data_IF_455238526098
#
_entry.id   IF_455238526098
#
_cell.length_a   1.000
_cell.length_b   1.000
_cell.length_c   1.000
_cell.angle_alpha   90.00
_cell.angle_beta   90.00
_cell.angle_gamma   90.00
#
_symmetry.space_group_name_H-M   'P 1'
#
loop_
_entity.id
_entity.type
_entity.pdbx_description
1 polymer ?
#
# COMPACT_ATOMS: atom_id res chain seq x y z
N UNK A 1 11.94 2.87 -2.13
CA UNK A 1 11.16 2.84 -0.56
C UNK A 1 11.57 1.08 -0.27
N UNK A 2 12.02 0.93 0.90
CA UNK A 2 12.48 -0.11 1.72
C UNK A 2 11.23 -0.52 2.53
N UNK A 3 11.00 -1.82 2.79
CA UNK A 3 9.68 -1.97 3.83
C UNK A 3 9.77 -3.34 4.53
N UNK A 4 9.44 -3.34 5.96
CA UNK A 4 9.46 -4.75 6.81
C UNK A 4 10.78 -3.86 7.44
N UNK A 5 11.40 -3.08 7.67
CA UNK A 5 12.34 -2.41 8.30
C UNK A 5 12.59 -2.05 9.71
N UNK A 6 13.45 -2.63 10.39
CA UNK A 6 13.42 -2.76 12.28
C UNK A 6 14.21 -1.68 12.32
N UNK A 7 13.84 -1.11 13.86
CA UNK A 7 14.06 0.36 13.93
C UNK A 7 15.88 0.38 14.00
N UNK A 8 16.56 -0.63 14.00
CA UNK A 8 18.16 -0.64 14.32
C UNK A 8 18.47 -0.63 12.74
N UNK A 9 17.92 -1.17 11.95
CA UNK A 9 18.04 -1.38 10.17
C UNK A 9 17.79 0.19 10.37
N UNK A 10 17.09 0.71 10.49
CA UNK A 10 16.57 2.31 10.16
C UNK A 10 17.69 3.19 10.67
N UNK A 11 17.99 3.21 11.59
CA UNK A 11 18.77 4.14 12.38
C UNK A 11 20.41 3.85 11.33
N UNK A 12 20.94 2.70 10.87
CA UNK A 12 22.15 2.67 10.34
C UNK A 12 21.80 3.23 8.62
N UNK A 13 20.77 3.18 8.09
CA UNK A 13 20.07 3.80 7.17
C UNK A 13 19.55 5.16 7.01
N UNK A 14 20.14 5.36 8.18
CA UNK A 14 19.71 7.25 8.39
C UNK A 14 20.85 7.57 8.22
N UNK A 15 21.67 6.84 8.50
CA UNK A 15 23.65 7.34 8.75
C UNK A 15 23.80 7.39 7.33
N UNK A 16 23.47 6.48 6.77
CA UNK A 16 23.64 6.27 5.15
C UNK A 16 23.06 7.45 4.32
N UNK A 17 21.64 7.19 4.87
CA UNK A 17 21.05 8.40 3.90
C UNK A 17 20.52 9.18 4.69
N UNK A 18 21.52 10.71 4.58
CA UNK A 18 20.25 11.71 5.98
C UNK A 18 19.37 12.21 5.57
N UNK A 19 19.15 12.32 4.55
CA UNK A 19 17.47 12.66 4.05
C UNK A 19 16.21 11.47 4.17
N UNK A 20 16.85 10.38 4.49
CA UNK A 20 15.94 9.10 4.37
C UNK A 20 14.95 9.82 5.41
N UNK A 21 13.65 9.11 5.15
CA UNK A 21 12.41 8.91 6.17
C UNK A 21 11.94 7.04 6.96
N UNK A 22 12.39 7.38 8.21
CA UNK A 22 11.62 6.41 8.38
C UNK A 22 10.54 5.72 8.70
N UNK A 23 9.12 5.42 8.93
CA UNK A 23 8.26 5.24 9.66
C UNK A 23 8.12 4.07 9.98
N UNK A 24 7.76 4.18 11.39
CA UNK A 24 8.03 3.06 12.36
C UNK A 24 6.10 2.24 12.82
N UNK A 25 5.49 2.97 12.33
CA UNK A 25 3.99 2.46 12.46
C UNK A 25 4.34 0.95 10.67
N UNK A 26 4.40 1.45 9.84
CA UNK A 26 4.51 0.82 8.64
C UNK A 26 5.87 -0.20 8.12
N UNK A 27 6.51 0.24 9.28
CA UNK A 27 8.11 -0.11 9.52
C UNK A 27 9.24 -0.38 7.99
N UNK A 28 8.43 1.22 7.77
CA UNK A 28 9.17 1.69 6.25
C UNK A 28 10.11 2.70 5.38
N UNK A 29 11.06 2.61 4.98
CA UNK A 29 12.08 3.25 4.71
C UNK A 29 11.81 4.08 3.75
N UNK A 30 11.92 5.15 3.75
CA UNK A 30 12.15 6.13 2.17
C UNK A 30 12.71 6.87 2.21
N UNK A 31 14.07 7.36 0.66
CA UNK A 31 14.99 8.24 0.40
C UNK A 31 13.89 9.36 -0.78
N UNK A 32 13.64 10.53 0.02
CA UNK A 32 13.14 11.46 -1.52
C UNK A 32 14.25 11.38 -2.87
N UNK A 33 13.38 11.50 -3.97
CA UNK A 33 13.99 11.49 -5.02
C UNK A 33 15.23 12.54 -4.96
N UNK A 34 16.20 12.67 -5.28
CA UNK A 34 17.71 14.20 -5.33
C UNK A 34 16.85 14.23 -6.55
N UNK A 35 16.93 16.16 -5.96
CA UNK A 35 16.23 16.77 -6.95
C UNK A 35 17.60 17.06 -8.32
N UNK A 36 16.40 16.68 -9.27
CA UNK A 36 16.89 16.81 -10.80
C UNK A 36 17.77 17.95 -11.04
N UNK A 37 19.10 18.30 -10.41
CA UNK A 37 19.76 19.53 -10.82
C UNK A 37 20.76 19.91 -10.64
N UNK A 38 21.49 18.90 -8.92
CA UNK A 38 22.54 19.46 -8.63
C UNK A 38 23.80 18.49 -8.90
N UNK A 39 24.98 18.48 -9.48
CA UNK A 39 25.95 17.94 -9.64
C UNK A 39 26.36 16.87 -10.43
N UNK A 40 26.72 18.28 -11.97
CA UNK A 40 27.80 17.98 -13.42
C UNK A 40 28.60 18.64 -12.86
N UNK A 41 29.66 18.43 -11.89
CA UNK A 41 30.67 18.51 -11.74
C UNK A 41 31.89 17.46 -12.04
N UNK A 42 32.63 18.50 -13.17
CA UNK A 42 33.57 17.65 -13.68
C UNK A 42 35.17 17.16 -12.67
N UNK A 43 35.28 16.05 -12.44
CA UNK A 43 36.28 15.91 -12.16
C UNK A 43 36.50 14.32 -11.32
N UNK A 44 37.47 13.54 -12.03
CA UNK A 44 38.02 11.91 -11.06
C UNK A 44 37.03 11.00 -11.24
N UNK A 45 37.23 10.50 -11.85
CA UNK A 45 37.04 8.96 -12.30
C UNK A 45 37.17 8.03 -10.76
N UNK A 46 36.31 7.54 -10.23
CA UNK A 46 36.26 6.48 -9.21
C UNK A 46 34.96 5.35 -9.80
N UNK A 47 35.67 3.98 -9.85
CA UNK A 47 35.03 3.01 -10.11
C UNK A 47 33.88 2.52 -9.54
N UNK A 48 32.61 3.41 -8.75
CA UNK A 48 31.74 2.64 -7.73
C UNK A 48 30.30 3.23 -8.63
N UNK A 49 29.62 1.77 -9.21
CA UNK A 49 28.15 2.42 -9.09
C UNK A 49 27.66 3.35 -9.44
N UNK A 50 27.26 4.49 -10.50
CA UNK A 50 26.35 4.92 -10.47
C UNK A 50 25.07 5.03 -10.11
N UNK A 51 24.97 5.33 -8.94
CA UNK A 51 23.24 5.54 -8.29
C UNK A 51 22.42 6.15 -9.86
N UNK A 52 21.96 5.86 -10.53
CA UNK A 52 21.09 6.28 -10.83
C UNK A 52 20.09 6.75 -9.78
N UNK A 53 19.13 8.23 -10.02
CA UNK A 53 18.50 8.15 -8.75
C UNK A 53 17.16 7.13 -9.61
N UNK A 54 16.34 6.26 -8.70
CA UNK A 54 15.37 5.61 -9.29
C UNK A 54 14.05 6.52 -9.50
N UNK A 55 14.10 6.63 -10.76
CA UNK A 55 12.37 7.53 -11.17
C UNK A 55 11.79 6.86 -10.35
N UNK A 56 10.92 7.04 -9.59
CA UNK A 56 9.43 6.27 -8.70
C UNK A 56 8.86 5.73 -10.21
N UNK A 57 8.18 4.81 -10.65
CA UNK A 57 7.79 4.19 -11.30
C UNK A 57 6.63 5.19 -12.57
N UNK A 58 6.01 5.97 -11.94
CA UNK A 58 5.30 6.87 -12.77
C UNK A 58 5.92 8.70 -12.70
N UNK A 59 5.94 9.23 -13.69
CA UNK A 59 5.92 10.46 -14.11
C UNK A 59 4.83 11.26 -13.10
N UNK A 60 5.47 12.49 -11.94
CA UNK A 60 4.02 13.17 -11.73
C UNK A 60 3.42 14.51 -12.81
N UNK A 61 2.81 13.72 -13.96
CA UNK A 61 1.80 14.61 -14.53
C UNK A 61 0.95 15.47 -13.83
N UNK A 62 0.87 16.28 -14.36
CA UNK A 62 -0.48 17.32 -14.15
C UNK A 62 -1.56 17.26 -14.66
N UNK A 63 -2.62 16.31 -13.69
CA UNK A 63 -4.00 16.26 -13.78
C UNK A 63 -4.36 15.07 -12.67
N UNK A 64 -5.84 14.69 -12.16
CA UNK A 64 -6.26 14.32 -11.32
C UNK A 64 -5.26 13.27 -11.33
N UNK A 65 -4.72 12.66 -9.87
CA UNK A 65 -3.86 11.36 -9.88
C UNK A 65 -5.02 10.25 -9.51
N UNK A 66 -4.03 9.19 -9.78
CA UNK A 66 -5.04 7.69 -9.93
C UNK A 66 -4.60 7.53 -8.43
N UNK A 67 -6.55 6.82 -7.84
CA UNK A 67 -6.36 7.18 -6.64
C UNK A 67 -6.95 5.38 -6.14
N UNK A 68 -6.33 5.02 -4.88
CA UNK A 68 -6.66 4.24 -4.15
C UNK A 68 -7.10 4.60 -2.64
N UNK A 69 -7.98 3.54 -2.59
CA UNK A 69 -8.48 3.93 -1.17
C UNK A 69 -8.11 2.29 -0.36
N UNK A 70 -7.12 2.50 0.55
CA UNK A 70 -6.82 1.29 1.66
C UNK A 70 -7.67 1.27 3.04
N UNK A 71 -8.48 0.23 3.56
CA UNK A 71 -9.48 -0.31 4.29
C UNK A 71 -8.76 -1.51 4.97
N UNK A 72 -8.64 -0.72 6.59
CA UNK A 72 -8.59 -1.50 7.29
C UNK A 72 -9.55 -2.25 8.57
N UNK A 73 -9.73 -3.31 8.71
CA UNK A 73 -10.53 -3.97 9.45
C UNK A 73 -10.56 -3.56 10.95
N UNK A 74 -9.64 -3.65 11.71
CA UNK A 74 -9.13 -2.91 12.84
C UNK A 74 -8.16 -1.82 12.97
N UNK A 75 -7.91 -1.87 14.11
CA UNK A 75 -6.42 -0.66 15.11
C UNK A 75 -5.21 -1.67 14.66
N UNK A 76 -5.11 -2.97 14.81
CA UNK A 76 -4.06 -4.03 14.67
C UNK A 76 -3.82 -4.27 13.49
N UNK A 77 -4.41 -4.02 12.33
CA UNK A 77 -4.43 -4.25 10.68
C UNK A 77 -3.51 -3.25 10.53
N UNK A 78 -3.37 -1.78 11.43
CA UNK A 78 -2.66 -0.61 11.01
C UNK A 78 -0.93 -0.21 10.33
N UNK A 79 -0.07 -1.42 11.06
CA UNK A 79 1.42 -1.21 10.47
C UNK A 79 1.01 -2.34 9.03
N UNK A 80 0.15 -3.06 8.76
CA UNK A 80 0.00 -3.55 7.48
C UNK A 80 -0.34 -2.43 6.17
N UNK A 81 -1.64 -2.14 7.06
CA UNK A 81 -2.40 -0.88 6.24
C UNK A 81 -1.39 0.48 5.97
N UNK A 82 -0.21 0.78 6.86
CA UNK A 82 0.37 1.91 6.36
C UNK A 82 1.88 1.03 5.63
N UNK A 83 1.96 0.23 5.46
CA UNK A 83 2.74 -0.76 4.69
C UNK A 83 2.42 0.02 3.36
N UNK A 84 0.95 -0.22 2.92
CA UNK A 84 0.32 -0.39 1.50
C UNK A 84 0.44 1.41 1.44
N UNK A 85 0.24 2.31 2.41
CA UNK A 85 -0.21 3.46 2.31
C UNK A 85 1.07 4.44 1.80
N UNK A 86 2.33 4.20 2.12
CA UNK A 86 3.60 4.49 2.15
C UNK A 86 4.27 4.17 0.62
N UNK A 87 3.56 2.95 0.31
CA UNK A 87 4.06 2.62 -0.95
C UNK A 87 3.28 3.08 -2.20
N UNK A 88 1.69 3.32 -1.91
CA UNK A 88 1.07 3.75 -2.92
C UNK A 88 1.33 5.36 -2.76
N UNK A 89 1.73 5.55 -2.10
CA UNK A 89 2.50 7.49 -1.62
C UNK A 89 4.07 7.21 -2.43
N UNK A 90 5.23 6.44 -2.30
CA UNK A 90 5.85 6.15 -3.08
C UNK A 90 5.81 6.26 -4.64
N UNK A 91 4.92 5.80 -5.06
CA UNK A 91 4.29 5.30 -6.23
C UNK A 91 3.44 6.91 -7.09
N UNK A 92 2.81 7.87 -6.14
CA UNK A 92 2.55 8.97 -6.79
C UNK A 92 1.25 8.98 -6.76
N UNK A 93 0.66 7.63 -6.34
CA UNK A 93 -1.06 7.67 -5.95
C UNK A 93 -1.75 8.11 -5.02
N UNK A 94 -2.72 8.89 -5.26
CA UNK A 94 -3.73 9.39 -4.68
C UNK A 94 -4.60 8.27 -3.28
N UNK A 95 -4.17 8.26 -1.97
CA UNK A 95 -4.37 7.56 -0.93
C UNK A 95 -5.53 8.06 -0.45
N UNK A 96 -6.79 7.76 0.19
CA UNK A 96 -7.64 7.23 1.66
C UNK A 96 -7.20 6.78 2.21
N UNK A 97 -7.44 6.73 3.36
CA UNK A 97 -6.98 5.70 4.49
C UNK A 97 -8.69 5.79 5.02
N UNK A 98 -9.17 4.42 5.00
CA UNK A 98 -10.24 4.30 5.88
C UNK A 98 -9.95 3.18 7.17
N UNK A 99 -10.01 3.45 8.37
CA UNK A 99 -9.79 2.87 9.41
C UNK A 99 -10.76 2.32 10.18
N UNK A 100 -10.32 1.28 10.99
CA UNK A 100 -11.76 0.40 12.03
C UNK A 100 -13.43 -0.26 11.36
N UNK A 101 -13.20 -0.55 10.10
CA UNK A 101 -14.57 -0.48 9.25
C UNK A 101 -14.60 -2.42 9.30
N UNK A 102 -14.32 -2.90 10.14
CA UNK A 102 -14.66 -4.37 10.12
C UNK A 102 -15.79 -4.99 10.36
N UNK A 103 -16.10 -6.07 10.05
CA UNK A 103 -17.09 -6.57 9.67
C UNK A 103 -18.12 -6.63 11.27
N UNK A 104 -17.59 -6.88 12.17
CA UNK A 104 -18.11 -6.56 13.61
C UNK A 104 -18.58 -5.67 14.06
N UNK A 105 -18.87 -4.43 12.89
CA UNK A 105 -19.86 -3.21 13.25
C UNK A 105 -20.04 -3.10 11.90
N UNK A 106 -20.58 -4.04 10.98
CA UNK A 106 -21.13 -3.93 9.69
C UNK A 106 -21.60 -2.46 8.91
N UNK A 107 -22.02 -1.82 9.89
CA UNK A 107 -22.59 -0.61 9.77
C UNK A 107 -21.59 0.75 9.22
N UNK A 108 -20.61 0.29 10.15
CA UNK A 108 -19.19 1.27 9.98
C UNK A 108 -18.79 1.51 8.27
N UNK A 109 -18.83 0.38 7.60
CA UNK A 109 -18.33 0.48 6.47
C UNK A 109 -19.35 0.89 5.14
N UNK A 110 -20.45 1.10 4.97
CA UNK A 110 -21.10 1.56 4.20
C UNK A 110 -21.48 3.32 4.48
N UNK A 111 -21.43 3.81 6.14
CA UNK A 111 -20.95 5.16 6.37
C UNK A 111 -19.84 6.12 5.17
N UNK A 112 -18.94 5.20 5.40
CA UNK A 112 -18.05 5.57 4.93
C UNK A 112 -18.08 5.94 3.38
N UNK A 113 -19.08 5.04 2.30
CA UNK A 113 -18.53 4.68 1.70
C UNK A 113 -18.13 5.44 -0.18
N UNK A 114 -18.65 7.13 0.45
CA UNK A 114 -18.97 8.00 -0.50
C UNK A 114 -17.24 8.42 -0.66
N UNK A 115 -16.63 8.15 0.55
CA UNK A 115 -14.95 8.16 0.77
C UNK A 115 -13.90 7.55 -0.22
N UNK A 116 -14.26 6.30 -0.76
CA UNK A 116 -13.97 5.33 -1.36
C UNK A 116 -14.60 4.85 -2.88
N UNK A 117 -16.13 4.89 -2.98
CA UNK A 117 -16.53 4.01 -4.09
C UNK A 117 -16.40 4.36 -5.80
N UNK A 118 -15.58 5.76 -5.66
CA UNK A 118 -15.23 5.96 -6.72
C UNK A 118 -13.34 5.95 -7.11
N UNK A 119 -12.83 4.96 -6.23
CA UNK A 119 -11.67 4.79 -6.28
C UNK A 119 -11.14 3.65 -7.65
N UNK A 120 -10.01 3.81 -8.05
CA UNK A 120 -9.77 3.26 -9.17
C UNK A 120 -9.36 1.89 -9.01
N UNK A 121 -8.95 1.82 -7.48
CA UNK A 121 -8.42 0.20 -6.92
C UNK A 121 -8.56 0.39 -5.55
N UNK A 122 -9.10 -0.72 -4.50
CA UNK A 122 -9.20 -1.25 -2.76
C UNK A 122 -8.07 -2.12 -2.37
N UNK A 123 -7.45 -1.57 -1.62
CA UNK A 123 -6.81 -2.42 -0.99
C UNK A 123 -7.14 -2.79 0.63
N UNK A 124 -7.92 -3.48 0.97
CA UNK A 124 -8.51 -4.19 2.14
C UNK A 124 -7.42 -4.94 2.62
N UNK A 125 -7.32 -4.91 4.26
CA UNK A 125 -6.39 -5.02 5.48
C UNK A 125 -6.92 -5.84 6.15
N UNK A 126 -6.85 -6.92 6.65
CA UNK A 126 -7.88 -7.83 7.94
C UNK A 126 -7.24 -8.95 8.25
N UNK A 127 -7.17 -9.05 9.79
CA UNK A 127 -6.38 -10.61 10.21
C UNK A 127 -7.67 -11.08 10.67
N UNK A 128 -8.21 -11.04 11.00
CA UNK A 128 -9.34 -12.22 12.26
C UNK A 128 -10.17 -12.81 10.96
N UNK A 129 -11.24 -13.04 11.01
CA UNK A 129 -12.07 -14.23 10.29
C UNK A 129 -11.75 -13.76 8.50
N UNK A 130 -11.21 -12.77 8.71
CA UNK A 130 -10.55 -12.05 6.73
C UNK A 130 -11.93 -12.19 6.15
N UNK A 131 -13.43 -11.52 6.36
CA UNK A 131 -14.38 -11.23 5.68
C UNK A 131 -14.68 -10.33 5.08
N UNK A 132 -14.03 -9.01 5.32
CA UNK A 132 -13.88 -7.53 5.05
C UNK A 132 -13.78 -7.19 3.34
N UNK A 133 -12.41 -8.04 2.68
CA UNK A 133 -12.82 -7.98 1.06
C UNK A 133 -13.78 -8.53 0.38
N UNK A 134 -14.20 -9.52 1.07
CA UNK A 134 -15.84 -10.04 -0.01
C UNK A 134 -16.74 -8.76 0.37
N UNK A 135 -17.22 -7.88 1.66
CA UNK A 135 -17.72 -7.15 1.36
C UNK A 135 -17.61 -5.91 1.04
N UNK A 136 -16.60 -5.65 0.78
CA UNK A 136 -16.11 -4.47 0.18
C UNK A 136 -16.12 -4.90 -1.29
N UNK A 137 -16.14 -5.47 -1.86
CA UNK A 137 -16.15 -6.22 -3.08
C UNK A 137 -17.92 -5.88 -3.94
N UNK A 138 -18.53 -6.28 -2.43
CA UNK A 138 -20.03 -5.94 -3.46
C UNK A 138 -20.25 -4.59 -3.59
N UNK A 139 -19.57 -3.78 -2.85
CA UNK A 139 -19.78 -2.37 -2.79
C UNK A 139 -18.95 -1.27 -3.87
N UNK A 140 -17.83 -2.02 -4.42
CA UNK A 140 -17.38 -1.39 -5.40
C UNK A 140 -17.24 -2.10 -6.60
N UNK A 141 -16.92 -0.77 -7.64
CA UNK A 141 -16.87 -1.92 -9.35
C UNK A 141 -15.38 -2.05 -9.28
N UNK A 142 -14.42 -1.35 -8.92
CA UNK A 142 -13.05 -1.72 -9.32
C UNK A 142 -12.10 -2.65 -8.67
N UNK A 143 -11.02 -3.27 -8.92
CA UNK A 143 -10.32 -3.79 -8.29
C UNK A 143 -10.36 -3.88 -7.10
N UNK A 144 -10.22 -5.03 -6.07
CA UNK A 144 -10.07 -4.77 -4.89
C UNK A 144 -9.31 -6.30 -4.06
N UNK A 145 -7.91 -6.09 -3.48
CA UNK A 145 -6.31 -5.94 -3.57
C UNK A 145 -6.84 -6.20 -2.00
N UNK A 146 -7.13 -8.20 -1.62
CA UNK A 146 -6.96 -8.18 -0.11
C UNK A 146 -5.77 -8.85 0.42
N UNK A 147 -5.39 -7.90 1.43
CA UNK A 147 -4.31 -8.55 2.45
C UNK A 147 -4.44 -8.93 3.98
N UNK A 148 -4.40 -10.64 4.05
CA UNK A 148 -5.09 -11.08 5.01
C UNK A 148 -3.69 -10.74 5.97
N UNK A 149 -3.71 -10.05 7.36
CA UNK A 149 -2.84 -10.05 8.20
C UNK A 149 -2.48 -11.06 9.37
N UNK A 150 -1.42 -11.05 9.66
CA UNK A 150 -0.81 -11.84 11.17
C UNK A 150 -1.74 -11.90 12.11
N UNK A 151 -2.23 -10.80 12.68
CA UNK A 151 -2.23 -9.87 13.78
C UNK A 151 -3.95 -10.63 14.55
N UNK A 152 -4.36 -11.51 14.39
CA UNK A 152 -4.88 -12.19 14.94
C UNK A 152 -4.80 -13.31 15.87
N UNK A 153 -5.70 -13.77 16.77
CA UNK A 153 -5.44 -14.88 17.61
C UNK A 153 -5.83 -16.29 17.47
N UNK A 154 -5.28 -16.78 18.23
CA UNK A 154 -5.91 -18.16 18.38
C UNK A 154 -6.37 -18.84 17.06
N UNK A 155 -7.35 -19.12 16.71
CA UNK A 155 -7.78 -19.63 15.17
C UNK A 155 -7.52 -19.24 14.20
N UNK A 156 -7.06 -17.57 14.12
CA UNK A 156 -5.94 -16.99 13.36
C UNK A 156 -5.14 -17.79 12.68
N UNK A 157 -4.57 -18.60 13.11
CA UNK A 157 -3.37 -19.41 12.49
C UNK A 157 -2.16 -18.73 11.63
N UNK A 158 -1.55 -17.38 12.79
CA UNK A 158 -0.88 -17.29 11.95
C UNK A 158 -1.58 -16.31 10.63
N UNK A 159 -2.37 -15.86 10.52
CA UNK A 159 -3.01 -15.17 9.32
C UNK A 159 -3.59 -16.71 8.42
N UNK A 160 -3.59 -17.66 8.58
CA UNK A 160 -3.71 -18.76 7.34
C UNK A 160 -5.31 -18.41 7.36
N UNK A 161 -6.35 -18.53 8.48
CA UNK A 161 -7.42 -18.48 8.75
C UNK A 161 -8.15 -17.28 7.25
N UNK A 162 -7.72 -15.82 7.56
CA UNK A 162 -8.14 -14.98 6.93
C UNK A 162 -7.57 -14.96 5.36
N UNK A 163 -6.64 -15.53 5.22
CA UNK A 163 -5.71 -15.85 3.98
C UNK A 163 -7.00 -17.22 3.11
N UNK A 164 -7.28 -17.90 4.01
CA UNK A 164 -8.08 -18.99 3.29
C UNK A 164 -9.71 -18.21 2.87
N UNK A 165 -9.89 -17.50 3.76
CA UNK A 165 -11.16 -16.88 3.76
C UNK A 165 -11.29 -16.36 2.49
N UNK A 166 -10.13 -15.02 2.34
CA UNK A 166 -9.98 -14.53 1.40
C UNK A 166 -9.81 -14.80 -0.01
N UNK A 167 -9.19 -15.80 -0.05
CA UNK A 167 -9.22 -16.93 -1.21
C UNK A 167 -10.65 -17.20 -1.58
N UNK A 168 -11.20 -17.74 -0.53
CA UNK A 168 -12.92 -18.79 -0.88
C UNK A 168 -13.73 -17.28 -1.02
N UNK A 169 -13.35 -16.20 -1.50
CA UNK A 169 -14.30 -15.05 -1.60
C UNK A 169 -15.06 -15.12 -2.86
N UNK A 170 -16.64 -15.17 -2.97
CA UNK A 170 -17.11 -15.13 -3.93
C UNK A 170 -17.54 -13.71 -5.03
N UNK A 171 -16.97 -12.78 -4.19
CA UNK A 171 -16.73 -11.33 -5.11
C UNK A 171 -15.40 -11.48 -6.53
N UNK A 172 -15.87 -11.42 -7.81
CA UNK A 172 -15.42 -11.40 -8.65
C UNK A 172 -14.06 -10.65 -8.78
N UNK A 173 -14.35 -9.29 -7.98
CA UNK A 173 -12.84 -8.55 -8.05
C UNK A 173 -12.44 -8.96 -6.82
N UNK A 174 -12.22 -9.35 -6.00
CA UNK A 174 -11.56 -9.60 -4.88
C UNK A 174 -9.85 -10.50 -5.66
N UNK A 175 -8.73 -9.78 -5.99
CA UNK A 175 -7.26 -10.69 -5.72
C UNK A 175 -7.00 -11.05 -4.21
N UNK A 176 -6.20 -11.64 -3.58
CA UNK A 176 -5.74 -11.92 -2.39
C UNK A 176 -3.84 -12.44 -2.55
N UNK A 177 -3.50 -10.81 -1.99
CA UNK A 177 -1.72 -11.54 -1.65
C UNK A 177 -1.70 -12.48 -0.73
N UNK A 178 -0.16 -12.37 -0.14
CA UNK A 178 0.07 -13.10 0.79
C UNK A 178 -0.09 -12.63 1.70
N UNK A 179 0.05 -13.23 3.37
CA UNK A 179 0.12 -13.00 4.77
C UNK A 179 1.35 -11.66 4.66
N UNK A 180 0.45 -10.80 5.45
CA UNK A 180 1.31 -9.56 5.43
C UNK A 180 2.08 -8.59 4.30
N UNK A 181 1.52 -8.99 3.05
CA UNK A 181 2.15 -8.48 2.22
C UNK A 181 1.80 -7.03 1.27
N UNK A 182 1.48 -5.80 2.03
CA UNK A 182 1.43 -4.73 2.40
C UNK A 182 2.19 -4.36 0.78
N UNK A 183 3.15 -3.73 0.90
CA UNK A 183 4.09 -3.66 -0.33
C UNK A 183 3.52 -4.64 -1.48
N UNK A 184 2.96 -5.45 -1.71
CA UNK A 184 2.93 -6.07 -3.08
C UNK A 184 1.04 -5.82 -3.12
N UNK A 185 0.12 -5.63 -2.35
CA UNK A 185 -0.56 -5.08 -2.48
C UNK A 185 -1.15 -3.99 -3.14
N UNK A 186 -0.12 -2.57 -2.53
CA UNK A 186 -0.04 -1.29 -2.58
C UNK A 186 0.71 -1.31 -4.55
N UNK A 187 1.60 -2.36 -4.70
CA UNK A 187 2.21 -2.37 -6.12
C UNK A 187 1.38 -2.54 -6.83
N UNK A 188 0.66 -3.88 -6.80
CA UNK A 188 0.11 -3.92 -7.28
C UNK A 188 -1.31 -3.08 -7.60
N UNK A 189 -2.37 -2.38 -6.96
CA UNK A 189 -3.32 -1.48 -7.31
C UNK A 189 -3.03 -0.11 -7.78
N UNK A 190 -1.23 0.16 -6.96
CA UNK A 190 -0.62 1.72 -7.81
C UNK A 190 -0.91 1.43 -9.30
N UNK A 191 -0.95 0.08 -9.76
CA UNK A 191 0.05 -0.36 -11.11
C UNK A 191 -1.20 0.14 -12.30
N UNK A 192 -2.43 -1.05 -11.54
CA UNK A 192 -3.82 -0.84 -11.77
C UNK A 192 -4.06 0.30 -12.09
N UNK A 193 -4.35 0.94 -11.03
CA UNK A 193 -4.84 2.33 -10.76
C UNK A 193 -4.18 3.45 -12.01
N UNK A 194 -2.95 3.36 -11.78
CA UNK A 194 -2.49 4.36 -12.88
C UNK A 194 -2.15 3.75 -14.35
N UNK A 195 -2.65 2.51 -14.55
CA UNK A 195 -2.89 1.83 -15.87
C UNK A 195 -4.36 2.67 -16.09
N UNK A 196 -5.65 2.20 -15.60
CA UNK A 196 -6.79 2.82 -15.49
C UNK A 196 -7.00 4.14 -16.14
N UNK A 197 -6.33 4.89 -15.25
CA UNK A 197 -6.22 6.33 -15.09
C UNK A 197 -5.85 6.90 -16.30
N UNK A 198 -4.75 6.24 -17.38
CA UNK A 198 -4.06 6.62 -18.63
C UNK A 198 -5.29 6.57 -19.72
N UNK A 199 -6.19 5.45 -19.40
CA UNK A 199 -7.11 5.05 -20.59
C UNK A 199 -8.07 6.01 -20.28
N UNK A 200 -8.06 6.76 -19.52
CA UNK A 200 -9.11 7.89 -18.93
C UNK A 200 -8.79 9.68 -19.79
N UNK A 201 -7.37 9.72 -19.67
CA UNK A 201 -6.75 10.78 -20.36
C UNK A 201 -7.08 10.95 -21.51
N UNK A 202 -7.77 12.11 -22.28
CA UNK A 202 -8.00 12.48 -23.93
C UNK A 202 -6.54 12.31 -24.56
#
# INVERSE_FOLDING_TARGET
LATRISVEQAAGLLEAFPHGRYNDVGRTFRVPPLPLGEGRGEGALNKTSTMHPHPGPFPKEEGTKPFVAVISAGTSDLPVAEEVRETLDWMGVRVTMIHDVGVAGPHRLPARLAEFQDADAVVVVAGMEGALPSVVGGYVACPVIAVPTSVGYGASLGGIAPLLTMLNSCAANVAVVNVDAGFKAAYLAGLIATRAHRLCLP
#
